data_IF_411013860149
#
_entry.id   IF_411013860149
#
_cell.length_a   1.000
_cell.length_b   1.000
_cell.length_c   1.000
_cell.angle_alpha   90.00
_cell.angle_beta   90.00
_cell.angle_gamma   90.00
#
_symmetry.space_group_name_H-M   'P 1'
#
loop_
_entity.id
_entity.type
_entity.pdbx_description
1 polymer ?
#
# COMPACT_ATOMS: atom_id res chain seq x y z
N UNK A 1 33.19 -29.47 -5.21
CA UNK A 1 32.07 -29.62 -4.26
C UNK A 1 31.18 -28.34 -3.71
N UNK A 2 31.00 -27.42 -4.61
CA UNK A 2 30.51 -26.53 -4.00
C UNK A 2 28.72 -26.31 -4.60
N UNK A 3 28.41 -27.37 -5.49
CA UNK A 3 27.32 -27.31 -6.49
C UNK A 3 26.28 -28.48 -5.74
N UNK A 4 27.03 -29.40 -5.14
CA UNK A 4 25.91 -29.82 -4.02
C UNK A 4 25.30 -29.36 -3.29
N UNK A 5 25.86 -28.36 -2.65
CA UNK A 5 25.36 -27.33 -1.05
C UNK A 5 24.59 -26.57 -1.79
N UNK A 6 24.92 -25.86 -3.29
CA UNK A 6 23.85 -24.90 -3.68
C UNK A 6 22.41 -25.68 -4.21
N UNK A 7 22.49 -26.83 -4.44
CA UNK A 7 21.46 -27.59 -4.44
C UNK A 7 20.40 -27.45 -3.03
N UNK A 8 21.20 -28.01 -2.29
CA UNK A 8 20.68 -28.77 -0.86
C UNK A 8 19.99 -26.95 -0.51
N UNK A 9 20.41 -26.36 -0.68
CA UNK A 9 20.01 -24.67 -0.35
C UNK A 9 18.50 -24.03 -0.90
N UNK A 10 18.86 -24.21 -2.23
CA UNK A 10 17.65 -24.36 -2.76
C UNK A 10 16.31 -24.98 -2.33
N UNK A 11 16.88 -26.27 -2.29
CA UNK A 11 15.38 -27.18 -1.91
C UNK A 11 14.85 -26.67 -0.45
N UNK A 12 15.72 -26.43 0.66
CA UNK A 12 15.34 -25.84 1.98
C UNK A 12 14.90 -24.60 1.58
N UNK A 13 15.26 -23.65 1.19
CA UNK A 13 13.87 -21.96 0.71
C UNK A 13 12.69 -22.73 -0.17
N UNK A 14 12.49 -23.59 -0.88
CA UNK A 14 11.21 -24.17 -1.55
C UNK A 14 10.02 -24.57 -0.70
N UNK A 15 10.85 -25.62 0.44
CA UNK A 15 10.09 -25.95 1.15
C UNK A 15 9.56 -25.39 2.47
N UNK A 16 10.23 -24.54 2.96
CA UNK A 16 10.23 -23.57 3.95
C UNK A 16 9.03 -22.41 3.01
N UNK A 17 9.45 -22.08 2.02
CA UNK A 17 8.00 -21.01 1.49
C UNK A 17 6.82 -21.72 0.85
N UNK A 18 6.96 -22.71 0.60
CA UNK A 18 5.59 -23.49 0.43
C UNK A 18 4.73 -23.88 1.76
N UNK A 19 5.54 -23.90 3.28
CA UNK A 19 4.76 -24.52 4.37
C UNK A 19 4.34 -23.18 5.28
N UNK A 20 4.39 -22.03 4.73
CA UNK A 20 4.48 -20.67 5.03
C UNK A 20 3.27 -19.92 4.58
N UNK A 21 3.04 -20.42 3.52
CA UNK A 21 2.54 -20.06 2.33
C UNK A 21 0.93 -19.60 2.70
N UNK A 22 0.23 -18.40 2.94
CA UNK A 22 -1.18 -18.25 3.95
C UNK A 22 -1.85 -18.69 2.37
N UNK A 23 -2.18 -19.97 2.60
CA UNK A 23 -3.61 -20.54 1.99
C UNK A 23 -4.53 -19.85 1.70
N UNK A 24 -4.74 -18.44 1.29
CA UNK A 24 -6.18 -17.51 0.65
C UNK A 24 -6.83 -18.30 -0.06
N UNK A 25 -7.52 -19.04 0.43
CA UNK A 25 -8.68 -19.78 0.00
C UNK A 25 -9.44 -18.25 -0.58
N UNK A 26 -9.75 -17.98 -1.65
CA UNK A 26 -10.61 -16.88 -2.04
C UNK A 26 -12.05 -17.76 -2.26
N UNK A 27 -12.53 -17.72 -0.92
CA UNK A 27 -14.09 -18.36 -0.99
C UNK A 27 -14.98 -16.98 -1.37
N UNK A 28 -15.67 -17.57 -2.52
CA UNK A 28 -16.41 -16.48 -3.16
C UNK A 28 -16.48 -14.61 -2.35
N UNK A 29 -15.27 -13.72 -3.09
CA UNK A 29 -15.13 -12.80 -2.83
C UNK A 29 -16.75 -12.04 -3.18
N UNK A 30 -17.53 -11.60 -1.94
CA UNK A 30 -18.76 -10.79 -2.50
C UNK A 30 -18.01 -9.44 -2.62
N UNK A 31 -18.51 -8.56 -3.05
CA UNK A 31 -18.05 -7.01 -3.49
C UNK A 31 -18.16 -6.18 -1.88
N UNK A 32 -16.91 -6.19 -1.32
CA UNK A 32 -17.00 -4.89 -0.15
C UNK A 32 -17.38 -3.68 -0.36
N UNK A 33 -18.34 -3.50 -0.14
CA UNK A 33 -18.98 -1.94 -0.37
C UNK A 33 -17.36 -1.16 -0.39
N UNK A 34 -17.83 -0.24 -1.85
CA UNK A 34 -16.62 1.24 -1.88
C UNK A 34 -15.78 1.82 -0.80
N UNK A 35 -14.98 2.35 -0.65
CA UNK A 35 -14.68 3.02 0.73
C UNK A 35 -15.14 4.48 0.25
N UNK A 36 -15.54 5.18 1.01
CA UNK A 36 -15.95 6.47 1.80
C UNK A 36 -14.69 7.08 1.26
N UNK A 37 -14.48 7.83 0.29
CA UNK A 37 -13.21 8.75 0.11
C UNK A 37 -13.63 9.97 0.36
N UNK A 38 -12.87 10.70 1.89
CA UNK A 38 -13.15 11.92 2.06
C UNK A 38 -12.84 12.89 0.53
N UNK A 39 -13.81 13.83 0.55
CA UNK A 39 -14.03 15.07 -0.41
C UNK A 39 -12.36 15.48 -0.22
N UNK A 40 -11.55 16.18 -1.93
CA UNK A 40 -10.38 16.65 -1.56
C UNK A 40 -9.17 16.36 -1.40
N UNK A 41 -9.07 14.87 -1.15
CA UNK A 41 -7.96 14.20 -1.56
C UNK A 41 -7.95 14.04 -2.94
N UNK A 42 -6.40 14.24 -3.31
CA UNK A 42 -5.77 13.95 -4.41
C UNK A 42 -5.45 12.18 -5.00
N UNK A 43 -6.43 11.92 -5.57
CA UNK A 43 -6.38 10.59 -6.69
C UNK A 43 -7.90 9.62 -6.05
N UNK A 44 -8.28 8.71 -6.34
CA UNK A 44 -9.53 7.66 -6.13
C UNK A 44 -9.41 6.82 -5.12
N UNK A 45 -8.27 6.09 -4.88
CA UNK A 45 -7.66 4.90 -4.16
C UNK A 45 -7.98 5.09 -2.59
N UNK A 46 -8.52 4.23 -2.01
CA UNK A 46 -8.51 3.95 -0.84
C UNK A 46 -7.46 4.47 -0.28
N UNK A 47 -7.45 5.72 0.88
CA UNK A 47 -6.77 6.12 1.72
C UNK A 47 -6.17 5.50 2.76
N UNK A 48 -6.58 4.07 3.50
CA UNK A 48 -6.50 3.54 4.65
C UNK A 48 -5.19 3.24 4.74
N UNK A 49 -4.13 2.20 3.72
CA UNK A 49 -2.87 2.42 4.06
C UNK A 49 -1.55 3.15 3.75
N UNK A 50 -2.08 3.52 2.57
CA UNK A 50 -1.47 4.88 1.99
C UNK A 50 -0.80 6.34 1.84
N UNK A 51 -2.63 6.90 2.23
CA UNK A 51 -3.24 7.95 2.19
C UNK A 51 -2.26 9.11 2.74
N UNK A 52 -1.74 8.62 3.52
CA UNK A 52 -0.72 10.14 4.28
C UNK A 52 0.66 10.37 3.41
N UNK A 53 0.84 8.93 3.05
CA UNK A 53 2.12 9.29 2.28
C UNK A 53 1.81 9.96 0.59
N UNK A 54 0.48 9.74 0.01
CA UNK A 54 0.17 10.15 -1.51
C UNK A 54 -0.36 11.51 -0.94
N UNK A 55 -0.89 11.97 0.00
CA UNK A 55 -1.53 13.28 0.18
C UNK A 55 -0.31 14.24 0.57
N UNK A 56 0.59 13.61 1.16
CA UNK A 56 2.01 14.79 1.60
C UNK A 56 3.18 14.52 0.66
N UNK A 57 2.81 13.72 -0.61
CA UNK A 57 3.71 14.41 -2.07
C UNK A 57 3.23 15.00 -2.48
N UNK A 58 1.35 15.22 -2.91
CA UNK A 58 0.72 15.91 -3.77
C UNK A 58 0.79 17.70 -3.47
N UNK A 59 0.84 17.63 -1.82
CA UNK A 59 1.01 18.67 -1.53
C UNK A 59 2.18 19.65 -1.15
N UNK A 60 3.57 18.94 -1.37
CA UNK A 60 4.53 19.06 -1.55
C UNK A 60 4.65 19.20 -2.87
N UNK A 61 4.52 18.63 -4.03
CA UNK A 61 4.36 19.01 -5.51
C UNK A 61 3.26 20.55 -6.08
N UNK A 62 2.64 20.27 -5.14
CA UNK A 62 1.87 22.07 -5.31
C UNK A 62 2.48 22.97 -4.92
N UNK A 63 2.81 22.91 -3.69
CA UNK A 63 3.99 24.02 -3.06
C UNK A 63 5.12 24.40 -4.17
N UNK A 64 5.91 23.31 -4.61
CA UNK A 64 6.68 23.40 -5.32
C UNK A 64 6.95 24.47 -6.47
N UNK A 65 5.28 24.20 -7.32
CA UNK A 65 4.50 24.79 -8.43
C UNK A 65 4.05 25.86 -8.36
N UNK A 66 4.47 26.40 -6.53
CA UNK A 66 3.52 27.83 -6.16
C UNK A 66 1.96 27.52 -5.92
N UNK A 67 1.41 26.28 -6.35
CA UNK A 67 -0.29 26.10 -6.41
C UNK A 67 -0.21 26.28 -4.73
N UNK A 68 -1.41 26.46 -4.34
CA UNK A 68 -1.67 26.52 -2.72
C UNK A 68 -2.72 25.14 -2.80
N UNK A 69 -2.38 24.31 -1.63
CA UNK A 69 -2.72 23.14 -1.51
C UNK A 69 -4.35 23.80 -0.97
N UNK A 70 -5.34 22.45 -1.36
CA UNK A 70 -6.65 22.25 -0.82
C UNK A 70 -6.73 22.70 0.23
N UNK A 71 -7.70 23.19 1.45
CA UNK A 71 -7.78 23.35 2.73
C UNK A 71 -8.21 22.01 3.01
N UNK A 72 -8.95 21.40 2.41
CA UNK A 72 -9.41 20.36 3.00
C UNK A 72 -8.47 19.28 2.86
N UNK A 73 -7.96 19.00 2.18
CA UNK A 73 -6.34 18.32 1.81
C UNK A 73 -5.87 18.29 3.06
N UNK A 74 -5.34 19.62 3.76
CA UNK A 74 -4.30 19.90 4.10
C UNK A 74 -4.95 19.75 5.69
N UNK A 75 -6.30 20.27 5.82
CA UNK A 75 -7.00 19.70 7.07
C UNK A 75 -7.08 18.10 7.17
N UNK A 76 -7.23 17.41 6.32
CA UNK A 76 -7.38 15.91 6.44
C UNK A 76 -6.19 15.08 6.86
N UNK A 77 -5.34 15.70 6.53
CA UNK A 77 -3.82 15.45 6.90
C UNK A 77 -2.87 15.96 7.84
N UNK A 78 -3.58 17.08 8.42
CA UNK A 78 -2.84 17.63 10.11
C UNK A 78 -3.65 16.66 11.00
N UNK A 79 -4.84 15.68 10.30
CA UNK A 79 -5.49 15.02 11.45
C UNK A 79 -5.60 13.63 11.30
N UNK A 80 -4.25 13.10 10.74
CA UNK A 80 -3.31 11.99 10.55
C UNK A 80 -2.50 11.48 11.65
N UNK A 81 -2.41 12.76 12.86
CA UNK A 81 -1.30 12.35 14.15
C UNK A 81 -1.77 11.73 15.16
#
# INVERSE_FOLDING_TARGET
MIVRRSAAVLAATVVIGTALAPAAVAEGASPSPAPAIPSGLYGTSDPTYDGVWRQSLALLAQHTVGVKPAAKAVDWLAGQQ
#
